data_IF_344127196369
#
_entry.id   IF_344127196369
#
_cell.length_a   1.000
_cell.length_b   1.000
_cell.length_c   1.000
_cell.angle_alpha   90.00
_cell.angle_beta   90.00
_cell.angle_gamma   90.00
#
_symmetry.space_group_name_H-M   'P 1'
#
loop_
_entity.id
_entity.type
_entity.pdbx_description
1 polymer ?
#
# COMPACT_ATOMS: atom_id res chain seq x y z
N UNK A 1 -16.92 -1.89 -14.00
CA UNK A 1 -17.61 -0.26 -14.15
C UNK A 1 -16.83 0.00 -15.29
N UNK A 2 -17.96 1.01 -15.92
CA UNK A 2 -17.37 1.69 -17.01
C UNK A 2 -16.65 3.19 -16.81
N UNK A 3 -16.89 4.08 -16.17
CA UNK A 3 -16.04 5.64 -15.37
C UNK A 3 -16.47 5.47 -13.81
N UNK A 4 -15.29 5.51 -13.28
CA UNK A 4 -15.52 6.56 -12.01
C UNK A 4 -15.83 7.82 -12.18
N UNK A 5 -16.05 8.68 -11.23
CA UNK A 5 -16.40 9.91 -11.49
C UNK A 5 -16.23 10.71 -10.14
N UNK A 6 -15.08 11.47 -9.43
CA UNK A 6 -15.41 11.74 -8.44
C UNK A 6 -16.85 12.56 -7.83
N UNK A 7 -17.44 12.40 -6.70
CA UNK A 7 -18.70 13.21 -5.83
C UNK A 7 -17.90 13.45 -4.40
N UNK A 8 -18.86 14.09 -3.93
CA UNK A 8 -18.70 13.85 -2.60
C UNK A 8 -19.56 13.39 -2.07
N UNK A 9 -18.83 12.98 -0.66
CA UNK A 9 -19.03 11.89 0.47
C UNK A 9 -20.56 10.93 0.35
N UNK A 10 -20.74 9.66 0.39
CA UNK A 10 -21.78 9.07 0.58
C UNK A 10 -23.22 9.48 -0.58
N UNK A 11 -22.42 9.48 -1.67
CA UNK A 11 -23.59 9.05 -2.84
C UNK A 11 -24.41 8.65 -2.82
N UNK A 12 -25.97 8.84 -2.82
CA UNK A 12 -26.75 7.87 -2.62
C UNK A 12 -28.49 8.55 -3.71
N UNK A 13 -28.19 9.91 -4.30
CA UNK A 13 -29.47 10.30 -4.66
C UNK A 13 -28.61 10.54 -6.15
N UNK A 14 -29.26 9.94 -7.03
CA UNK A 14 -29.02 9.89 -8.63
C UNK A 14 -29.74 10.55 -9.38
N UNK A 15 -30.02 11.81 -10.13
CA UNK A 15 -31.05 11.96 -11.17
C UNK A 15 -30.07 12.27 -12.95
N UNK A 16 -30.91 11.91 -13.41
CA UNK A 16 -30.52 12.40 -15.00
C UNK A 16 -31.55 13.23 -15.58
N UNK A 17 -30.96 14.01 -16.49
CA UNK A 17 -31.60 15.18 -17.20
C UNK A 17 -31.17 15.30 -18.28
N UNK A 18 -31.78 14.34 -19.02
CA UNK A 18 -31.09 14.29 -20.59
C UNK A 18 -31.32 14.99 -21.54
N UNK A 19 -32.60 15.98 -21.05
CA UNK A 19 -32.90 17.42 -22.07
C UNK A 19 -31.61 18.17 -22.03
N UNK A 20 -30.73 18.00 -20.80
CA UNK A 20 -29.70 18.95 -20.48
C UNK A 20 -28.67 18.36 -20.72
N UNK A 21 -28.12 17.01 -21.17
CA UNK A 21 -27.30 16.50 -20.99
C UNK A 21 -25.98 16.34 -19.18
N UNK A 22 -27.27 16.43 -18.65
CA UNK A 22 -26.68 16.56 -17.00
C UNK A 22 -27.25 15.16 -16.23
N UNK A 23 -25.95 14.93 -15.57
CA UNK A 23 -26.29 14.04 -14.33
C UNK A 23 -25.94 14.61 -12.86
N UNK A 24 -26.83 14.58 -12.25
CA UNK A 24 -26.66 15.28 -10.70
C UNK A 24 -26.65 14.08 -9.92
N UNK A 25 -25.68 14.29 -8.77
CA UNK A 25 -25.40 13.20 -7.69
C UNK A 25 -25.47 14.27 -6.40
N UNK A 26 -26.30 14.09 -5.34
CA UNK A 26 -26.17 14.15 -4.10
C UNK A 26 -25.59 13.12 -3.62
N UNK A 27 -24.82 13.92 -2.59
CA UNK A 27 -23.97 13.32 -1.81
C UNK A 27 -24.22 13.50 -0.03
N UNK A 28 -24.47 12.69 1.00
CA UNK A 28 -25.18 13.09 2.09
C UNK A 28 -24.70 12.95 2.98
N UNK A 29 -23.25 12.93 3.14
CA UNK A 29 -21.95 12.98 4.20
C UNK A 29 -22.43 14.50 4.71
N UNK A 30 -22.68 14.55 6.09
CA UNK A 30 -22.55 16.01 6.78
C UNK A 30 -22.37 15.30 8.06
N UNK A 31 -20.94 15.78 8.17
CA UNK A 31 -20.03 15.38 9.49
C UNK A 31 -19.25 17.13 9.91
N UNK A 32 -19.55 17.47 11.31
CA UNK A 32 -19.05 18.22 11.71
C UNK A 32 -17.81 17.97 12.32
N UNK A 33 -18.00 16.57 12.39
CA UNK A 33 -15.99 16.34 13.02
C UNK A 33 -15.20 16.57 12.43
N UNK A 34 -15.45 15.95 11.22
CA UNK A 34 -14.76 15.82 9.56
C UNK A 34 -14.64 17.47 8.55
N UNK A 35 -15.65 18.04 9.53
CA UNK A 35 -15.76 19.58 8.49
C UNK A 35 -16.27 19.42 7.28
N UNK A 36 -17.11 18.09 6.86
CA UNK A 36 -17.92 17.55 5.48
C UNK A 36 -19.15 18.54 5.37
N UNK A 37 -19.45 18.80 4.52
CA UNK A 37 -21.28 19.22 4.47
C UNK A 37 -21.37 18.35 3.25
N UNK A 38 -22.57 17.80 2.86
CA UNK A 38 -23.55 17.16 1.83
C UNK A 38 -23.05 18.33 0.99
N UNK A 39 -22.81 17.40 -0.27
CA UNK A 39 -23.31 18.09 -1.58
C UNK A 39 -23.93 17.71 -2.99
N UNK A 40 -23.71 18.33 -3.69
CA UNK A 40 -24.76 18.34 -5.36
C UNK A 40 -23.52 18.21 -6.16
N UNK A 41 -23.13 16.74 -6.29
CA UNK A 41 -22.24 17.12 -7.69
C UNK A 41 -23.05 16.93 -9.01
N UNK A 42 -22.72 17.91 -9.85
CA UNK A 42 -23.29 18.31 -11.02
C UNK A 42 -22.19 17.80 -12.54
N UNK A 43 -22.81 16.82 -13.02
CA UNK A 43 -21.78 16.37 -14.29
C UNK A 43 -22.53 16.95 -15.20
N UNK A 44 -22.19 17.43 -16.59
CA UNK A 44 -22.40 17.15 -18.20
C UNK A 44 -21.81 16.52 -18.80
N UNK A 45 -22.95 15.71 -19.55
CA UNK A 45 -22.44 14.81 -20.69
C UNK A 45 -22.21 15.23 -22.08
N UNK A 46 -20.99 15.62 -22.02
CA UNK A 46 -20.73 15.53 -24.21
C UNK A 46 -20.02 14.66 -24.42
N UNK A 47 -20.90 13.88 -25.08
CA UNK A 47 -20.01 12.83 -26.20
C UNK A 47 -19.06 13.12 -27.32
N UNK A 48 -19.00 14.32 -27.38
CA UNK A 48 -17.58 14.59 -28.25
C UNK A 48 -16.58 15.70 -27.38
N UNK A 49 -16.70 15.34 -25.81
CA UNK A 49 -16.05 15.71 -25.33
C UNK A 49 -14.40 14.82 -25.24
N UNK A 50 -13.25 15.42 -25.71
CA UNK A 50 -11.98 14.57 -24.82
C UNK A 50 -12.00 14.32 -23.39
N UNK A 51 -11.29 13.26 -22.97
CA UNK A 51 -11.12 12.74 -21.86
C UNK A 51 -11.22 13.73 -20.71
N UNK A 52 -11.78 13.33 -19.75
CA UNK A 52 -11.82 14.19 -18.09
C UNK A 52 -10.62 14.78 -17.77
N UNK A 53 -11.03 16.14 -17.21
CA UNK A 53 -9.87 16.93 -16.93
C UNK A 53 -8.98 16.27 -15.60
N UNK A 54 -9.11 14.97 -15.08
CA UNK A 54 -9.01 14.45 -14.34
C UNK A 54 -8.33 12.87 -14.25
N UNK A 55 -6.93 12.35 -14.20
CA UNK A 55 -6.89 10.79 -14.59
C UNK A 55 -8.22 10.15 -13.83
N UNK A 56 -8.65 9.15 -15.06
CA UNK A 56 -9.66 8.02 -14.47
C UNK A 56 -9.54 6.81 -14.67
N UNK A 57 -9.75 5.66 -14.02
CA UNK A 57 -10.02 4.34 -14.67
C UNK A 57 -10.89 3.65 -14.38
N UNK A 58 -10.60 2.65 -15.07
CA UNK A 58 -11.57 1.41 -15.56
C UNK A 58 -11.08 0.11 -15.57
N UNK A 59 -12.27 -0.60 -15.63
CA UNK A 59 -11.46 -1.68 -16.00
C UNK A 59 -12.33 -2.69 -17.06
N UNK A 60 -11.29 -3.13 -18.03
CA UNK A 60 -12.39 -4.33 -19.05
C UNK A 60 -13.49 -5.02 -18.22
N UNK A 61 -14.15 -5.87 -19.67
CA UNK A 61 -14.83 -7.25 -19.08
C UNK A 61 -14.13 -8.25 -19.16
N UNK A 62 -14.13 -9.11 -18.24
CA UNK A 62 -13.73 -10.30 -19.12
C UNK A 62 -14.98 -11.30 -18.47
N UNK A 63 -15.15 -12.53 -19.58
CA UNK A 63 -16.36 -13.01 -19.45
C UNK A 63 -17.89 -12.66 -19.79
N UNK A 64 -17.49 -11.31 -19.71
CA UNK A 64 -18.77 -9.98 -20.09
C UNK A 64 -19.31 -9.60 -18.42
N UNK A 65 -18.66 -10.36 -17.57
CA UNK A 65 -18.19 -9.03 -16.30
C UNK A 65 -17.05 -8.28 -16.20
N UNK A 66 -16.96 -7.07 -15.32
CA UNK A 66 -15.89 -6.17 -15.43
C UNK A 66 -15.06 -6.76 -14.42
N UNK A 67 -13.74 -6.58 -14.75
CA UNK A 67 -13.05 -7.01 -13.30
C UNK A 67 -13.39 -6.52 -12.30
N UNK A 68 -13.57 -6.84 -10.99
CA UNK A 68 -13.62 -6.18 -9.77
C UNK A 68 -12.44 -5.89 -9.31
N UNK A 69 -12.51 -4.51 -9.00
CA UNK A 69 -11.15 -3.78 -8.13
C UNK A 69 -11.96 -3.07 -7.07
N UNK A 70 -10.84 -2.01 -6.27
CA UNK A 70 -11.04 -1.08 -5.30
C UNK A 70 -9.77 -1.61 -4.32
N UNK A 71 -9.95 -0.32 -3.24
CA UNK A 71 -8.87 -0.30 -2.21
C UNK A 71 -7.38 -0.82 -2.52
N UNK A 72 -6.98 0.26 -4.37
CA UNK A 72 -5.45 0.31 -4.68
C UNK A 72 -4.56 0.66 -3.45
N UNK A 73 -3.78 0.33 -3.34
CA UNK A 73 -2.39 0.40 -2.22
C UNK A 73 -1.63 0.98 -3.18
N UNK A 74 -0.96 -0.35 -3.78
CA UNK A 74 0.76 -0.01 -3.83
C UNK A 74 0.70 -0.54 -5.87
N UNK A 75 1.44 0.68 -6.54
CA UNK A 75 1.62 0.91 -8.12
C UNK A 75 2.98 0.57 -8.33
N UNK A 76 3.13 0.02 -9.57
CA UNK A 76 4.60 -0.22 -10.23
C UNK A 76 4.66 -0.14 -11.55
N UNK A 77 5.55 0.72 -12.19
CA UNK A 77 5.85 0.75 -13.34
C UNK A 77 6.31 -0.59 -14.50
N UNK A 78 5.72 -1.04 -15.09
CA UNK A 78 6.77 -2.13 -15.84
C UNK A 78 7.60 -1.23 -16.92
N UNK A 79 9.12 -1.81 -16.44
CA UNK A 79 10.23 -1.08 -17.28
C UNK A 79 10.45 -1.64 -18.36
N UNK A 80 9.66 -2.46 -19.02
CA UNK A 80 9.55 -3.24 -20.04
C UNK A 80 8.67 -3.02 -21.27
N UNK A 81 7.58 -1.84 -20.74
CA UNK A 81 6.31 -1.38 -21.30
C UNK A 81 5.84 -0.12 -20.67
N UNK A 82 6.34 1.00 -20.69
CA UNK A 82 5.54 2.45 -20.47
C UNK A 82 4.58 2.76 -20.63
N UNK A 83 3.49 1.63 -21.34
CA UNK A 83 1.92 2.15 -21.13
C UNK A 83 1.38 0.82 -20.05
N UNK A 84 2.50 0.10 -19.49
CA UNK A 84 1.81 -0.73 -18.32
C UNK A 84 2.30 -0.74 -16.69
N UNK A 85 1.48 -0.70 -16.14
CA UNK A 85 1.30 -0.14 -14.64
C UNK A 85 1.07 -1.98 -14.00
N UNK A 86 1.76 -2.61 -12.72
CA UNK A 86 0.94 -3.24 -12.10
C UNK A 86 0.83 -2.47 -11.10
N UNK A 87 -0.94 -2.98 -9.86
CA UNK A 87 -0.85 -2.62 -8.75
C UNK A 87 -1.59 -3.48 -7.68
N UNK A 88 -1.50 -3.55 -6.65
CA UNK A 88 -2.07 -4.37 -5.48
C UNK A 88 -3.26 -3.81 -5.13
N UNK A 89 -3.94 -4.77 -4.64
CA UNK A 89 -5.12 -3.67 -3.40
C UNK A 89 -5.26 -4.30 -1.90
N UNK A 90 -5.16 -3.64 -1.33
CA UNK A 90 -5.32 -3.54 0.20
C UNK A 90 -6.12 -4.75 0.42
N UNK A 91 -5.92 -5.17 2.10
CA UNK A 91 -6.80 -6.74 2.68
C UNK A 91 -8.71 -6.37 1.92
N UNK A 92 -9.12 -5.26 1.27
CA UNK A 92 -10.26 -5.38 1.34
C UNK A 92 -10.79 -6.61 0.67
N UNK A 93 -9.83 -7.45 -0.46
CA UNK A 93 -10.89 -8.83 -0.58
C UNK A 93 -9.94 -9.81 0.18
N UNK A 94 -10.56 -10.65 0.81
CA UNK A 94 -9.99 -12.04 0.93
C UNK A 94 -9.26 -12.93 0.08
N UNK A 95 -8.68 -12.19 -0.74
CA UNK A 95 -7.62 -12.92 -1.57
C UNK A 95 -7.01 -11.82 -2.46
N UNK A 96 -6.11 -11.77 -2.67
CA UNK A 96 -5.04 -10.44 -3.21
C UNK A 96 -4.96 -10.69 -4.52
N UNK A 97 -5.51 -9.84 -5.15
CA UNK A 97 -5.32 -9.55 -6.62
C UNK A 97 -3.89 -8.53 -6.92
N UNK A 98 -3.60 -9.12 -7.88
CA UNK A 98 -2.30 -8.07 -8.92
C UNK A 98 -3.01 -7.83 -10.26
N UNK A 99 -2.99 -6.43 -10.39
CA UNK A 99 -3.66 -5.65 -11.40
C UNK A 99 -3.08 -5.67 -12.58
N UNK A 100 -3.23 -5.39 -13.87
CA UNK A 100 -2.47 -5.02 -14.81
C UNK A 100 -3.35 -3.90 -15.34
N UNK A 101 -2.68 -3.00 -15.25
CA UNK A 101 -3.46 -1.73 -16.03
C UNK A 101 -2.95 -1.05 -17.40
N UNK A 102 -3.28 -0.39 -18.25
CA UNK A 102 -3.35 -0.11 -19.69
C UNK A 102 -2.87 1.32 -19.47
N UNK A 103 -2.07 2.30 -19.33
CA UNK A 103 -2.34 3.81 -18.93
C UNK A 103 -1.87 4.25 -20.43
N UNK A 104 -2.15 4.01 -21.86
CA UNK A 104 -1.65 4.55 -23.19
C UNK A 104 -2.99 5.26 -23.57
N UNK A 105 -4.28 5.02 -22.82
CA UNK A 105 -5.65 5.54 -23.06
C UNK A 105 -6.01 6.40 -21.51
N UNK A 106 -6.87 7.62 -22.38
CA UNK A 106 -7.56 7.91 -20.64
C UNK A 106 -9.24 7.66 -21.05
N UNK A 107 -10.36 6.54 -20.23
CA UNK A 107 -9.39 6.61 -18.82
C UNK A 107 -8.43 5.25 -19.24
N UNK A 108 -7.40 5.21 -18.13
CA UNK A 108 -6.39 4.11 -18.13
C UNK A 108 -7.60 3.00 -17.91
N UNK A 109 -6.96 1.84 -18.16
CA UNK A 109 -7.85 0.22 -17.94
C UNK A 109 -7.15 -0.70 -17.70
N UNK A 110 -8.11 -1.36 -16.90
CA UNK A 110 -7.39 -2.43 -15.77
C UNK A 110 -8.04 -3.54 -16.80
N UNK A 111 -6.87 -4.16 -17.19
CA UNK A 111 -7.02 -5.35 -18.63
C UNK A 111 -6.95 -6.25 -17.73
N UNK A 112 -6.21 -6.80 -16.98
CA UNK A 112 -6.36 -8.30 -16.26
C UNK A 112 -6.03 -8.20 -14.80
N UNK A 113 -6.22 -9.60 -14.18
CA UNK A 113 -6.29 -9.79 -12.63
C UNK A 113 -5.72 -10.92 -12.25
N UNK A 114 -4.72 -11.02 -11.57
CA UNK A 114 -4.24 -12.32 -11.40
C UNK A 114 -3.82 -12.56 -9.57
N UNK A 115 -4.33 -13.29 -9.03
CA UNK A 115 -4.18 -14.00 -7.54
C UNK A 115 -3.14 -14.14 -6.87
N UNK A 116 -2.32 -13.19 -5.74
CA UNK A 116 -1.47 -14.04 -5.23
C UNK A 116 -1.69 -15.67 -4.53
N UNK A 117 -0.60 -16.30 -4.87
CA UNK A 117 -1.01 -18.16 -4.14
C UNK A 117 0.21 -18.58 -4.11
N UNK A 118 -0.08 -19.52 -2.86
CA UNK A 118 1.37 -19.92 -2.43
C UNK A 118 1.35 -21.63 -2.96
N UNK A 119 1.02 -21.64 -3.69
CA UNK A 119 0.78 -23.62 -4.43
C UNK A 119 1.88 -24.33 -3.86
N UNK A 120 3.01 -24.05 -3.75
CA UNK A 120 3.88 -25.03 -3.37
C UNK A 120 4.47 -24.44 -1.42
N UNK A 121 3.73 -23.85 -1.24
CA UNK A 121 4.16 -23.78 0.50
C UNK A 121 5.37 -23.15 1.00
N UNK A 122 5.34 -21.83 0.33
CA UNK A 122 6.59 -21.26 0.63
C UNK A 122 6.74 -20.60 1.80
N UNK A 123 5.27 -20.44 2.07
CA UNK A 123 4.72 -19.21 3.32
C UNK A 123 5.30 -20.18 4.57
N UNK A 124 4.86 -21.51 5.01
CA UNK A 124 5.00 -22.61 5.57
C UNK A 124 6.28 -22.56 6.15
N UNK A 125 7.49 -22.53 5.12
CA UNK A 125 8.93 -22.38 5.48
C UNK A 125 9.74 -21.36 6.08
N UNK A 126 8.64 -20.39 6.78
CA UNK A 126 8.92 -18.95 6.88
C UNK A 126 9.83 -19.83 8.41
N UNK A 127 10.89 -18.71 8.69
CA UNK A 127 11.68 -19.00 9.90
C UNK A 127 10.69 -18.81 10.92
N UNK A 128 10.85 -19.69 11.93
CA UNK A 128 10.51 -19.10 13.55
C UNK A 128 10.81 -17.56 14.20
N UNK A 129 9.83 -17.36 13.66
CA UNK A 129 9.84 -15.11 14.08
C UNK A 129 9.23 -15.35 15.55
N UNK A 130 9.68 -14.66 16.14
CA UNK A 130 9.36 -14.73 17.56
C UNK A 130 8.32 -13.29 17.70
N UNK A 131 6.95 -13.33 17.63
CA UNK A 131 6.06 -12.52 17.75
C UNK A 131 5.94 -12.46 19.01
N UNK A 132 5.09 -11.83 19.73
CA UNK A 132 4.22 -11.74 21.11
C UNK A 132 3.05 -11.72 20.70
N UNK A 133 2.46 -13.07 20.59
CA UNK A 133 1.08 -13.04 20.65
C UNK A 133 0.42 -13.26 21.55
N UNK A 134 -0.39 -12.57 22.30
CA UNK A 134 -1.07 -12.08 23.46
C UNK A 134 -2.50 -13.05 23.69
N UNK A 135 -2.74 -13.78 22.26
CA UNK A 135 -3.88 -14.77 22.40
C UNK A 135 -2.99 -15.94 22.33
N UNK A 136 -2.50 -16.35 22.55
CA UNK A 136 -2.13 -17.89 22.24
C UNK A 136 -2.10 -18.69 23.81
N UNK A 137 -2.13 -17.84 24.77
CA UNK A 137 -2.36 -18.54 26.19
C UNK A 137 -3.39 -17.41 26.96
N UNK A 138 -4.57 -17.73 27.24
CA UNK A 138 -5.38 -16.40 28.34
C UNK A 138 -4.43 -16.76 29.38
N UNK A 139 -3.76 -17.49 29.71
CA UNK A 139 -3.16 -17.70 31.52
C UNK A 139 -1.56 -17.15 30.92
N UNK A 140 -0.82 -17.19 30.25
CA UNK A 140 0.66 -16.73 29.98
C UNK A 140 1.26 -15.55 30.07
N UNK A 141 2.08 -14.69 31.16
CA UNK A 141 2.12 -13.74 30.20
C UNK A 141 3.25 -13.57 29.38
N UNK A 142 3.03 -13.05 28.29
CA UNK A 142 4.53 -12.58 27.71
C UNK A 142 5.24 -13.63 26.94
N UNK A 143 4.41 -14.73 26.10
CA UNK A 143 5.27 -16.20 25.81
C UNK A 143 5.88 -15.01 24.28
N UNK A 144 6.71 -14.87 23.90
CA UNK A 144 8.01 -14.86 22.66
C UNK A 144 6.65 -16.29 21.99
N UNK A 145 5.45 -15.78 21.13
CA UNK A 145 5.31 -16.57 20.16
C UNK A 145 6.36 -16.80 18.62
N UNK A 146 6.03 -17.94 17.96
CA UNK A 146 6.72 -18.25 17.25
C UNK A 146 5.47 -18.32 15.98
N UNK A 147 5.56 -17.83 14.75
CA UNK A 147 4.50 -17.72 13.72
C UNK A 147 4.61 -19.17 13.25
N UNK A 148 3.37 -19.78 13.46
CA UNK A 148 2.61 -21.33 13.45
C UNK A 148 1.71 -21.21 12.26
N UNK A 149 1.42 -22.97 12.74
CA UNK A 149 0.35 -23.08 12.01
C UNK A 149 -1.23 -22.53 11.81
N UNK A 150 -1.61 -21.55 12.85
CA UNK A 150 -2.75 -21.01 13.13
C UNK A 150 -2.72 -19.30 12.31
N UNK A 151 -1.50 -18.74 12.13
CA UNK A 151 -0.46 -17.74 11.74
C UNK A 151 -1.23 -17.96 10.03
N UNK A 152 -0.08 -19.40 10.00
CA UNK A 152 -0.34 -19.10 8.37
C UNK A 152 -1.31 -19.48 7.87
N UNK A 153 -2.58 -20.26 8.52
CA UNK A 153 -3.74 -20.46 8.04
C UNK A 153 -4.57 -18.39 8.02
N UNK A 154 -4.30 -18.00 8.69
CA UNK A 154 -4.87 -16.87 8.79
C UNK A 154 -4.23 -16.04 7.54
N UNK A 155 -3.01 -16.28 6.59
CA UNK A 155 -3.21 -15.75 5.80
C UNK A 155 -3.07 -16.19 4.13
N UNK A 156 -2.93 -17.49 4.46
CA UNK A 156 -3.32 -18.59 3.17
C UNK A 156 -4.67 -19.28 3.68
N UNK A 157 -4.99 -18.95 2.42
CA UNK A 157 -6.51 -19.69 2.21
C UNK A 157 -6.23 -21.35 1.85
N UNK A 158 -7.18 -22.26 2.24
CA UNK A 158 -7.46 -23.43 2.02
C UNK A 158 -7.07 -23.82 0.24
N UNK A 159 -7.35 -23.17 -0.26
CA UNK A 159 -6.90 -23.12 -2.37
C UNK A 159 -5.89 -22.03 -2.61
N UNK A 160 -4.93 -21.91 -1.41
CA UNK A 160 -3.43 -21.38 -1.35
C UNK A 160 -3.40 -19.95 -2.33
N UNK A 161 -4.59 -19.26 -2.32
CA UNK A 161 -4.95 -18.14 -2.63
C UNK A 161 -4.43 -17.48 -1.28
N UNK A 162 -3.52 -16.01 -1.33
CA UNK A 162 -3.16 -15.30 -0.21
C UNK A 162 -4.00 -14.14 0.27
N UNK A 163 -4.36 -14.22 1.38
CA UNK A 163 -5.05 -13.36 2.72
C UNK A 163 -4.17 -12.34 3.59
N UNK A 164 -3.46 -11.60 2.70
CA UNK A 164 -2.19 -10.70 3.28
C UNK A 164 -2.82 -9.11 3.27
N UNK A 165 -2.14 -8.31 3.71
CA UNK A 165 -2.70 -7.07 3.54
C UNK A 165 -1.54 -6.34 2.80
N UNK A 166 -1.20 -6.36 1.39
CA UNK A 166 0.12 -5.74 0.59
C UNK A 166 -0.53 -4.09 0.18
N UNK A 167 0.47 -3.35 0.58
CA UNK A 167 0.70 -2.26 0.78
C UNK A 167 1.51 -1.81 -0.67
N UNK A 168 2.26 -2.64 -0.57
CA UNK A 168 3.16 -2.06 -2.19
C UNK A 168 3.94 -3.40 -3.15
N UNK A 169 3.85 -2.76 -4.05
CA UNK A 169 4.49 -3.45 -5.15
C UNK A 169 5.40 -2.62 -6.32
N UNK A 170 6.67 -3.74 -6.51
CA UNK A 170 7.63 -3.39 -7.33
C UNK A 170 7.94 -4.28 -8.78
N UNK A 171 8.46 -3.67 -9.65
CA UNK A 171 8.40 -4.84 -10.88
C UNK A 171 10.26 -5.34 -10.26
N UNK A 172 10.79 -6.31 -10.72
CA UNK A 172 11.86 -6.99 -10.41
C UNK A 172 12.80 -6.79 -11.95
N UNK A 173 13.46 -6.03 -11.97
CA UNK A 173 14.11 -6.13 -13.40
C UNK A 173 15.01 -7.31 -13.96
N UNK A 174 14.79 -8.52 -13.31
CA UNK A 174 15.07 -9.87 -13.08
C UNK A 174 13.76 -10.52 -13.82
N UNK A 175 12.78 -10.22 -13.69
CA UNK A 175 11.20 -10.64 -13.62
C UNK A 175 10.81 -11.44 -12.83
N UNK A 176 9.47 -10.87 -12.54
CA UNK A 176 8.32 -11.11 -11.13
C UNK A 176 8.55 -9.50 -10.63
N UNK A 177 7.58 -9.83 -9.46
CA UNK A 177 7.33 -9.33 -8.50
C UNK A 177 7.83 -8.53 -7.09
N UNK A 178 8.42 -7.94 -6.69
CA UNK A 178 8.38 -7.82 -5.23
C UNK A 178 7.04 -7.28 -4.63
N UNK A 179 6.50 -7.75 -3.25
CA UNK A 179 5.47 -7.71 -2.62
C UNK A 179 5.08 -7.65 -0.85
N UNK A 180 5.23 -6.06 -1.15
CA UNK A 180 5.17 -6.22 0.93
C UNK A 180 3.62 -6.06 1.18
N UNK A 181 3.75 -6.73 2.46
CA UNK A 181 2.34 -6.95 3.09
C UNK A 181 2.31 -6.23 4.46
N UNK A 182 1.93 -5.87 5.23
CA UNK A 182 2.01 -4.54 6.28
C UNK A 182 1.50 -5.94 7.39
N UNK A 183 2.41 -5.96 8.58
CA UNK A 183 1.90 -6.93 9.90
C UNK A 183 0.71 -6.32 10.37
N UNK A 184 0.24 -7.24 11.31
CA UNK A 184 -1.32 -6.25 11.96
C UNK A 184 -0.62 -6.52 13.09
N UNK A 185 -0.92 -5.59 14.35
CA UNK A 185 -1.15 -5.89 15.81
C UNK A 185 0.26 -4.96 16.17
N UNK A 186 0.16 -4.74 17.52
CA UNK A 186 1.68 -3.93 18.26
C UNK A 186 2.21 -4.95 19.18
N UNK A 187 3.17 -4.87 19.37
CA UNK A 187 3.88 -5.72 20.33
C UNK A 187 3.13 -4.92 21.85
N UNK A 188 3.01 -5.86 22.98
CA UNK A 188 2.77 -5.55 24.27
C UNK A 188 0.95 -4.56 24.72
N UNK A 189 0.58 -4.77 23.04
CA UNK A 189 -0.72 -3.81 22.95
C UNK A 189 -1.92 -5.39 23.00
N UNK A 190 -2.24 -5.64 24.36
CA UNK A 190 -3.54 -6.47 24.44
C UNK A 190 -4.75 -6.31 23.75
N UNK A 191 -4.94 -5.22 23.12
CA UNK A 191 -6.24 -4.32 22.93
C UNK A 191 -5.81 -4.69 21.03
N UNK A 192 -4.89 -5.17 20.72
CA UNK A 192 -4.16 -5.41 19.16
C UNK A 192 -2.98 -6.21 19.25
N UNK A 193 -3.47 -7.45 19.07
CA UNK A 193 -2.33 -8.71 19.57
C UNK A 193 -1.84 -8.47 18.08
N UNK A 194 -0.23 -9.13 18.14
CA UNK A 194 0.24 -9.38 16.81
C UNK A 194 -0.88 -10.70 15.97
N UNK A 195 -1.20 -10.48 14.98
CA UNK A 195 -2.14 -11.43 14.44
C UNK A 195 -1.22 -11.72 12.84
N UNK A 196 -0.21 -11.14 12.48
CA UNK A 196 0.18 -10.64 11.40
C UNK A 196 2.00 -10.90 11.30
N UNK A 197 2.55 -10.73 10.49
CA UNK A 197 3.77 -10.12 10.60
C UNK A 197 4.28 -9.52 9.35
N UNK A 198 5.01 -8.75 9.23
CA UNK A 198 5.45 -7.96 8.07
C UNK A 198 5.92 -8.93 6.88
N UNK A 199 5.81 -8.69 5.62
CA UNK A 199 6.11 -9.98 4.85
C UNK A 199 6.66 -8.92 3.14
N UNK A 200 8.22 -9.59 3.21
CA UNK A 200 8.40 -9.31 1.68
C UNK A 200 8.94 -10.23 0.77
N UNK A 201 7.45 -10.23 -0.37
CA UNK A 201 7.26 -11.41 -0.97
C UNK A 201 8.04 -11.39 -2.36
N UNK A 202 8.81 -12.37 -2.46
CA UNK A 202 9.01 -12.19 -4.03
C UNK A 202 8.34 -13.10 -5.27
N UNK A 203 7.21 -12.83 -6.34
CA UNK A 203 6.74 -13.82 -6.72
C UNK A 203 7.11 -13.71 -8.65
N UNK A 204 5.94 -14.18 -9.16
CA UNK A 204 5.98 -14.30 -10.14
C UNK A 204 5.44 -13.23 -10.93
N UNK A 205 5.37 -12.51 -12.35
CA UNK A 205 3.83 -11.93 -12.50
C UNK A 205 2.93 -12.25 -12.81
N UNK A 206 2.74 -14.10 -12.57
CA UNK A 206 1.05 -14.36 -12.30
C UNK A 206 0.54 -14.83 -10.89
N UNK A 207 1.68 -14.37 -10.09
CA UNK A 207 1.24 -13.94 -8.79
C UNK A 207 1.44 -15.34 -7.94
N UNK A 208 2.86 -16.18 -8.76
CA UNK A 208 2.85 -17.26 -7.75
C UNK A 208 4.20 -16.80 -6.65
N UNK A 209 3.46 -17.63 -5.08
CA UNK A 209 4.95 -16.71 -4.73
C UNK A 209 6.32 -17.92 -4.76
N UNK A 210 7.60 -17.04 -4.86
CA UNK A 210 8.55 -17.99 -5.18
C UNK A 210 9.61 -18.03 -3.94
N UNK A 211 9.81 -16.79 -3.10
CA UNK A 211 10.42 -16.48 -1.65
C UNK A 211 9.62 -15.54 -1.18
N UNK A 212 9.30 -15.74 0.10
CA UNK A 212 8.98 -14.69 1.60
C UNK A 212 10.07 -14.91 2.72
N UNK A 213 10.23 -13.67 2.99
CA UNK A 213 11.09 -12.72 4.07
C UNK A 213 10.22 -11.97 4.63
N UNK A 214 10.59 -12.10 6.21
CA UNK A 214 10.38 -11.55 7.18
C UNK A 214 11.48 -10.75 8.01
N UNK A 215 11.00 -9.79 8.81
CA UNK A 215 12.17 -8.92 9.07
C UNK A 215 13.31 -9.90 10.08
N UNK A 216 14.28 -9.19 10.38
CA UNK A 216 15.25 -10.09 11.68
C UNK A 216 14.56 -9.87 12.88
N UNK A 217 14.58 -10.68 14.00
CA UNK A 217 13.85 -11.14 15.15
C UNK A 217 13.88 -9.89 16.42
N UNK A 218 15.32 -8.89 16.34
CA UNK A 218 15.16 -8.10 16.78
C UNK A 218 14.52 -6.76 16.35
N UNK A 219 14.42 -6.65 14.90
CA UNK A 219 12.97 -6.02 14.51
C UNK A 219 11.44 -6.37 14.78
N UNK A 220 11.12 -7.36 14.31
CA UNK A 220 10.03 -7.99 14.32
C UNK A 220 9.44 -7.83 15.84
N UNK A 221 10.51 -8.18 17.09
CA UNK A 221 10.62 -7.77 18.84
C UNK A 221 9.85 -6.22 18.89
N UNK A 222 10.15 -5.49 17.90
CA UNK A 222 9.16 -4.48 18.16
C UNK A 222 8.48 -3.97 17.79
N UNK A 223 7.10 -4.94 16.83
CA UNK A 223 6.90 -4.64 15.44
C UNK A 223 5.07 -3.98 16.55
N UNK A 224 5.01 -2.58 15.45
CA UNK A 224 3.94 -1.73 16.01
C UNK A 224 2.98 -1.68 14.62
N UNK A 225 1.88 -1.59 15.36
CA UNK A 225 0.33 -1.33 13.66
C UNK A 225 1.67 0.00 12.70
N UNK A 226 1.45 0.02 11.61
CA UNK A 226 1.87 0.77 10.63
C UNK A 226 3.71 0.73 10.13
N UNK A 227 3.02 -1.05 9.51
CA UNK A 227 4.41 -1.59 9.48
C UNK A 227 5.02 -1.07 7.63
N UNK A 228 4.98 -2.07 6.93
CA UNK A 228 5.28 -1.95 5.58
C UNK A 228 4.17 -1.45 4.66
N UNK A 229 4.79 -0.19 4.24
CA UNK A 229 3.63 0.55 2.94
C UNK A 229 4.43 0.41 1.88
N UNK A 230 5.41 0.75 1.51
CA UNK A 230 6.31 1.08 -0.17
C UNK A 230 7.65 0.21 -0.51
N UNK A 231 7.47 -0.40 -1.31
CA UNK A 231 8.64 -0.90 -1.77
C UNK A 231 9.13 -0.87 -3.24
N UNK A 232 10.90 -0.42 -3.48
CA UNK A 232 11.59 0.08 -4.69
C UNK A 232 12.97 -0.83 -4.53
N UNK A 233 12.49 -1.41 -6.18
CA UNK A 233 13.33 -2.55 -6.31
C UNK A 233 14.76 -1.49 -6.56
N UNK A 234 16.03 -1.74 -6.65
CA UNK A 234 17.12 -0.76 -6.03
C UNK A 234 18.15 -1.19 -6.74
N UNK A 235 17.93 -2.26 -7.89
CA UNK A 235 19.39 -3.49 -8.53
C UNK A 235 19.38 -4.61 -7.45
N UNK A 236 20.67 -4.67 -6.79
CA UNK A 236 21.27 -5.59 -5.74
C UNK A 236 20.00 -5.51 -4.78
N UNK A 237 19.21 -4.55 -4.59
CA UNK A 237 18.46 -4.50 -3.32
C UNK A 237 17.04 -3.67 -3.36
N UNK A 238 16.22 -4.45 -2.61
CA UNK A 238 14.96 -3.88 -2.28
C UNK A 238 15.18 -3.01 -1.39
N UNK A 239 14.23 -1.83 -1.27
CA UNK A 239 13.77 -0.89 -0.29
C UNK A 239 12.44 -0.82 0.23
N UNK A 240 12.64 -0.81 1.28
CA UNK A 240 11.12 -1.30 2.07
C UNK A 240 10.45 0.32 2.73
N UNK A 241 10.11 1.06 2.38
CA UNK A 241 9.48 2.22 3.32
C UNK A 241 8.21 1.44 4.65
N UNK A 242 8.62 2.01 6.02
CA UNK A 242 7.66 1.70 6.65
C UNK A 242 6.78 2.77 7.29
N UNK A 243 5.32 2.81 7.43
CA UNK A 243 4.92 3.80 7.82
C UNK A 243 5.40 4.65 8.99
N UNK A 244 5.79 4.10 10.01
CA UNK A 244 5.65 5.00 10.86
C UNK A 244 6.73 4.63 11.73
N UNK A 245 7.59 5.49 12.69
CA UNK A 245 8.43 4.65 13.62
C UNK A 245 8.07 3.47 14.91
N UNK A 246 8.17 2.70 14.91
CA UNK A 246 8.09 1.37 15.81
C UNK A 246 8.77 1.60 17.32
N UNK A 247 8.57 1.67 18.54
CA UNK A 247 8.93 1.32 19.89
C UNK A 247 9.22 2.83 20.24
N UNK A 248 10.50 2.94 20.47
CA UNK A 248 11.18 3.95 21.05
C UNK A 248 11.63 5.08 19.73
N UNK A 249 11.63 4.75 18.42
CA UNK A 249 12.27 5.62 17.86
C UNK A 249 12.04 6.42 17.26
N UNK A 250 12.52 7.27 17.01
CA UNK A 250 12.52 8.90 16.40
C UNK A 250 12.09 8.94 15.23
N UNK A 251 11.89 8.04 14.45
CA UNK A 251 11.84 8.03 13.13
C UNK A 251 11.95 6.57 12.33
N UNK A 252 10.72 6.77 11.30
CA UNK A 252 9.96 5.15 10.64
C UNK A 252 11.40 4.91 10.04
N UNK A 253 11.64 3.23 10.11
CA UNK A 253 12.96 2.87 9.10
C UNK A 253 12.70 2.41 7.66
N UNK A 254 13.32 2.77 6.89
CA UNK A 254 14.14 2.24 5.31
C UNK A 254 14.15 1.12 5.42
N UNK A 255 14.39 -0.23 5.80
CA UNK A 255 14.67 -1.34 5.10
C UNK A 255 15.38 -1.55 3.83
N UNK A 256 16.68 -1.83 3.95
CA UNK A 256 17.23 -2.89 3.17
C UNK A 256 17.78 -3.97 2.54
N UNK A 257 17.13 -4.64 1.83
CA UNK A 257 17.09 -5.92 1.59
C UNK A 257 17.79 -6.22 0.73
N UNK A 258 19.00 -7.15 1.08
CA UNK A 258 20.28 -7.66 0.02
C UNK A 258 19.79 -8.95 -0.34
N UNK A 259 19.21 -8.80 -2.22
CA UNK A 259 18.79 -10.01 -2.93
C UNK A 259 19.74 -11.07 -2.96
N UNK A 260 20.99 -10.76 -2.78
CA UNK A 260 22.27 -12.41 -2.99
C UNK A 260 22.45 -12.53 -1.18
N UNK A 261 22.21 -11.88 -0.35
CA UNK A 261 22.82 -12.50 1.21
C UNK A 261 21.12 -12.42 1.99
N UNK A 262 20.22 -12.39 1.00
CA UNK A 262 18.96 -12.52 2.21
C UNK A 262 19.23 -11.56 3.22
N UNK A 263 19.74 -10.68 3.46
CA UNK A 263 20.02 -10.00 4.81
C UNK A 263 19.34 -8.82 4.74
N UNK A 264 18.96 -7.93 5.93
CA UNK A 264 18.57 -6.84 5.91
C UNK A 264 19.52 -5.75 6.75
N UNK A 265 19.58 -4.42 6.32
CA UNK A 265 19.87 -3.30 6.86
C UNK A 265 18.86 -2.29 6.93
N UNK A 266 19.36 -1.29 7.83
CA UNK A 266 18.34 -0.13 8.47
C UNK A 266 18.94 1.18 8.28
N UNK A 267 17.98 2.25 7.52
CA UNK A 267 18.69 3.71 7.67
C UNK A 267 17.13 4.12 8.51
N UNK A 268 16.67 5.52 8.80
CA UNK A 268 16.72 6.51 9.29
C UNK A 268 15.39 7.30 8.56
N UNK A 269 14.30 7.64 8.39
CA UNK A 269 13.83 8.62 6.92
C UNK A 269 12.97 9.95 8.38
N UNK A 270 12.93 11.05 8.30
CA UNK A 270 12.72 11.91 9.13
C UNK A 270 11.60 12.47 8.25
N UNK A 271 10.63 11.92 9.03
CA UNK A 271 8.79 12.49 9.12
C UNK A 271 9.01 14.22 9.42
N UNK A 272 8.35 14.84 8.78
CA UNK A 272 7.79 15.91 9.04
C UNK A 272 7.32 16.08 10.03
N UNK A 273 6.70 17.30 11.14
CA UNK A 273 5.84 17.68 12.45
C UNK A 273 4.45 17.43 11.86
N UNK A 274 3.55 17.11 12.52
CA UNK A 274 2.01 17.36 12.16
C UNK A 274 1.48 18.55 12.13
N UNK A 275 1.04 19.25 11.51
CA UNK A 275 0.92 20.46 10.62
C UNK A 275 -0.47 20.52 11.03
N UNK A 276 -1.56 19.45 10.81
CA UNK A 276 -3.24 19.75 10.91
C UNK A 276 -3.53 20.23 12.73
N UNK A 277 -4.47 21.11 12.58
CA UNK A 277 -5.04 21.39 13.50
C UNK A 277 -5.80 20.67 14.45
N UNK A 278 -6.17 19.38 13.50
CA UNK A 278 -7.25 18.08 14.13
C UNK A 278 -6.02 17.54 14.95
N UNK A 279 -4.66 17.53 14.62
CA UNK A 279 -3.60 16.81 15.22
C UNK A 279 -3.73 15.40 14.21
N UNK A 280 -3.48 14.18 14.68
CA UNK A 280 -3.16 12.54 13.70
C UNK A 280 -1.67 12.49 13.99
N UNK A 281 -0.91 12.27 12.57
CA UNK A 281 0.16 11.58 12.92
C UNK A 281 0.59 11.94 11.07
N UNK A 282 1.92 11.53 11.12
CA UNK A 282 2.25 11.94 9.83
C UNK A 282 3.07 10.63 9.77
N UNK A 283 3.24 10.02 7.50
CA UNK A 283 3.79 8.37 7.95
C UNK A 283 4.38 8.75 6.24
N UNK A 284 4.89 7.49 6.03
CA UNK A 284 5.12 7.25 4.28
C UNK A 284 3.78 6.47 3.89
N UNK A 285 3.59 6.62 2.47
CA UNK A 285 2.23 5.59 2.21
C UNK A 285 3.04 5.24 0.89
N UNK A 286 4.22 5.74 -0.09
CA UNK A 286 4.78 4.84 -0.83
C UNK A 286 6.23 4.89 -1.24
N UNK A 287 7.21 4.47 -2.00
CA UNK A 287 8.61 4.81 -1.94
C UNK A 287 8.66 4.15 -3.72
N UNK A 288 9.02 5.03 -4.36
CA UNK A 288 9.92 4.56 -5.65
C UNK A 288 11.19 4.95 -6.17
N UNK A 289 12.05 3.98 -6.67
CA UNK A 289 13.46 4.19 -7.05
C UNK A 289 13.55 5.16 -8.58
N UNK A 290 14.17 5.84 -8.07
CA UNK A 290 15.04 7.00 -9.44
C UNK A 290 16.11 6.53 -9.80
N UNK A 291 16.99 5.30 -9.29
CA UNK A 291 17.90 4.98 -9.80
C UNK A 291 18.97 5.72 -9.17
N UNK A 292 20.29 5.00 -9.29
CA UNK A 292 21.35 5.89 -8.47
C UNK A 292 21.50 6.07 -7.09
N UNK A 293 20.95 4.80 -6.10
CA UNK A 293 20.60 5.04 -4.49
C UNK A 293 19.56 6.14 -4.76
N UNK A 294 18.59 6.31 -5.64
CA UNK A 294 17.57 8.21 -5.45
C UNK A 294 16.38 7.48 -5.05
N UNK A 295 15.30 7.51 -4.32
CA UNK A 295 13.97 7.63 -4.36
C UNK A 295 13.28 8.81 -3.92
N UNK A 296 12.20 8.45 -4.84
CA UNK A 296 10.53 9.25 -4.33
C UNK A 296 10.10 8.75 -3.27
N UNK A 297 9.12 9.51 -2.25
CA UNK A 297 8.51 9.26 -1.67
C UNK A 297 7.26 9.73 -1.37
N UNK A 298 6.04 9.38 -0.87
CA UNK A 298 5.05 9.77 -0.36
C UNK A 298 4.39 10.26 1.01
N UNK A 299 5.04 11.24 1.28
CA UNK A 299 5.24 11.38 3.33
C UNK A 299 3.39 12.26 2.87
N UNK A 300 2.69 11.70 3.89
CA UNK A 300 0.98 12.35 3.96
C UNK A 300 0.61 12.31 5.75
N UNK A 301 -0.03 13.28 5.82
CA UNK A 301 -0.51 12.77 7.19
C UNK A 301 -1.36 12.17 7.12
N UNK A 302 -2.63 11.55 8.33
CA UNK A 302 -3.80 10.64 8.70
C UNK A 302 -5.02 11.68 8.15
N UNK A 303 -5.17 12.56 8.10
CA UNK A 303 -5.94 13.54 7.97
C UNK A 303 -6.92 13.60 6.51
N UNK A 304 -8.10 13.99 6.34
CA UNK A 304 -8.33 14.08 5.17
C UNK A 304 -9.54 15.21 5.41
N UNK A 305 -9.98 15.94 4.06
CA UNK A 305 -10.78 17.11 3.78
C UNK A 305 -10.06 18.52 4.09
N UNK A 306 -11.05 19.33 4.96
CA UNK A 306 -10.02 20.29 5.42
C UNK A 306 -9.10 20.51 6.34
N UNK A 307 -9.17 19.33 6.72
CA UNK A 307 -7.91 19.17 8.15
C UNK A 307 -6.76 18.42 7.84
N UNK A 308 -6.46 18.03 6.36
CA UNK A 308 -5.42 17.48 5.48
C UNK A 308 -4.13 18.96 5.60
N UNK A 309 -3.17 18.83 6.04
CA UNK A 309 -2.29 19.69 5.74
C UNK A 309 -0.75 18.56 5.43
N UNK A 310 -0.45 17.54 5.08
CA UNK A 310 0.69 17.37 4.73
C UNK A 310 0.36 15.97 3.38
N UNK A 311 0.27 16.08 2.03
CA UNK A 311 0.48 15.13 0.88
C UNK A 311 1.37 15.94 0.26
N UNK A 312 2.61 15.37 0.61
CA UNK A 312 4.49 15.98 -0.31
C UNK A 312 4.91 14.70 -0.71
N UNK A 313 5.84 14.94 -1.51
CA UNK A 313 6.38 14.36 -2.38
C UNK A 313 7.87 14.81 -1.74
N UNK A 314 8.76 13.90 -1.91
CA UNK A 314 10.04 13.98 -1.05
C UNK A 314 11.21 13.28 -1.90
N UNK A 315 11.90 13.57 -2.22
CA UNK A 315 13.05 12.69 -2.22
C UNK A 315 14.34 12.81 -1.85
N UNK A 316 15.28 11.41 -1.52
CA UNK A 316 16.49 11.32 -1.25
C UNK A 316 17.48 10.46 -1.53
N UNK A 317 18.45 10.35 -0.73
CA UNK A 317 19.25 9.20 -1.36
C UNK A 317 20.10 7.96 -0.49
N UNK A 318 20.38 7.07 -0.55
CA UNK A 318 21.00 6.46 0.20
C UNK A 318 22.75 6.78 0.59
N UNK A 319 22.93 7.62 -0.76
CA UNK A 319 24.40 7.37 -1.40
C UNK A 319 24.91 8.34 0.30
N UNK A 320 26.08 7.46 0.78
CA UNK A 320 27.06 8.22 1.90
C UNK A 320 26.38 7.77 3.23
N UNK A 321 24.90 7.31 3.00
CA UNK A 321 23.99 7.28 4.61
C UNK A 321 25.10 5.99 5.20
N UNK A 322 25.23 6.04 6.25
CA UNK A 322 25.79 4.78 7.26
C UNK A 322 24.49 4.05 7.09
N UNK A 323 24.99 2.93 8.07
CA UNK A 323 23.54 1.78 9.08
C UNK A 323 23.33 2.55 10.23
N UNK A 324 22.17 2.61 10.02
CA UNK A 324 21.26 3.48 11.61
C UNK A 324 21.14 4.81 10.89
N UNK A 325 21.70 5.54 10.01
CA UNK A 325 21.98 7.00 10.07
C UNK A 325 20.22 7.27 9.48
N UNK A 326 20.28 9.04 9.56
CA UNK A 326 19.26 9.29 9.49
C UNK A 326 19.47 9.96 7.28
N UNK A 327 18.57 9.61 6.41
CA UNK A 327 18.31 10.24 5.27
C UNK A 327 18.36 11.60 5.42
N UNK A 328 18.77 12.52 4.38
CA UNK A 328 18.23 14.01 4.18
C UNK A 328 17.32 13.76 2.99
N UNK A 329 16.61 14.54 3.14
CA UNK A 329 15.00 14.67 2.43
C UNK A 329 15.49 16.19 2.10
N UNK A 330 14.46 16.23 0.46
CA UNK A 330 14.20 17.04 -0.31
C UNK A 330 12.71 17.45 -0.73
N UNK A 331 12.43 18.24 -0.59
CA UNK A 331 10.57 18.77 -1.13
C UNK A 331 10.59 18.52 -2.52
N UNK A 332 10.25 17.95 -2.95
CA UNK A 332 10.04 17.85 -4.77
C UNK A 332 8.38 18.62 -4.68
N UNK A 333 7.28 18.37 -3.91
CA UNK A 333 6.10 18.70 -4.52
C UNK A 333 5.31 18.87 -3.24
N UNK A 334 4.26 20.07 -3.21
CA UNK A 334 3.46 19.70 -2.11
C UNK A 334 2.32 19.76 -3.05
N UNK A 335 1.12 18.54 -2.48
CA UNK A 335 0.08 18.06 -3.25
C UNK A 335 -1.13 18.73 -2.65
N UNK A 336 -0.56 19.66 -2.07
CA UNK A 336 -1.90 20.34 -1.37
C UNK A 336 -2.24 21.58 -2.04
N UNK A 337 -1.01 22.18 -2.98
CA UNK A 337 -0.97 23.38 -3.71
C UNK A 337 -2.05 23.35 -5.21
N UNK A 338 -1.87 21.85 -5.36
CA UNK A 338 -2.45 21.78 -6.64
C UNK A 338 -4.38 21.86 -6.51
#
# INVERSE_FOLDING_TARGET
>A
LRQALPTGGGPEGVLAIPARNLLVVAGEVDSRDDKLRSTISVYQYDATASAPAYPTLQSADVNGLPIAWGAISGLAADPSNANRLFAVSDSYYQRNPVYTIDVSSQPAVITGAVTLTDPNGVLSGLPNVAVNDAQADDDAPERAEVFDALDLAAIVNDDRTLNIDPEGITVDPQGGLWVVSEGAGTIGDAAQPINTVNLLLKTTREGVVQHAFTLPPEVNGMQSRFGFEGVADNGANVVVAFQRAWGNEEHPRLGIFDKATCTWTFVFYPLDAVESVAGGWVGLSDITALGNNEFLVVERDNQGGPDAAIKRLYRFSLNGVAAIGVVQKTLVRDLMDD
#
